data_IF_720281746128
#
_entry.id   IF_720281746128
#
_cell.length_a   1.000
_cell.length_b   1.000
_cell.length_c   1.000
_cell.angle_alpha   90.00
_cell.angle_beta   90.00
_cell.angle_gamma   90.00
#
_symmetry.space_group_name_H-M   'P 1'
#
loop_
_entity.id
_entity.type
_entity.pdbx_description
1 polymer ?
#
# COMPACT_ATOMS: atom_id res chain seq x y z
N UNK A 1 -32.69 14.19 10.99
CA UNK A 1 -34.62 14.91 10.67
C UNK A 1 -34.21 15.92 9.47
N UNK A 2 -34.17 15.62 8.21
CA UNK A 2 -34.71 16.55 7.15
C UNK A 2 -34.91 16.31 6.01
N UNK A 3 -35.83 16.14 5.51
CA UNK A 3 -36.96 15.03 4.64
C UNK A 3 -37.42 16.29 3.60
N UNK A 4 -36.89 15.79 2.20
CA UNK A 4 -37.06 16.39 1.26
C UNK A 4 -37.60 16.05 -0.22
N UNK A 5 -38.62 15.24 -0.81
CA UNK A 5 -38.73 14.60 -1.53
C UNK A 5 -38.57 15.42 -2.97
N UNK A 6 -37.83 14.49 -3.73
CA UNK A 6 -37.97 13.88 -5.34
C UNK A 6 -39.23 14.84 -6.45
N UNK A 7 -38.42 14.90 -7.82
CA UNK A 7 -38.37 13.81 -8.31
C UNK A 7 -37.83 15.07 -9.97
N UNK A 8 -37.33 14.31 -10.91
CA UNK A 8 -36.12 15.20 -11.82
C UNK A 8 -36.91 15.42 -13.14
N UNK A 9 -37.01 16.65 -13.87
CA UNK A 9 -37.46 16.37 -15.36
C UNK A 9 -36.40 16.74 -16.27
N UNK A 10 -36.35 15.54 -16.80
CA UNK A 10 -35.59 15.02 -18.10
C UNK A 10 -35.73 16.27 -19.16
N UNK A 11 -34.90 17.33 -19.43
CA UNK A 11 -35.13 17.79 -21.05
C UNK A 11 -34.15 17.29 -22.36
N UNK A 12 -34.70 16.68 -22.86
CA UNK A 12 -33.94 16.25 -23.96
C UNK A 12 -34.05 17.47 -25.06
N UNK A 13 -33.29 18.00 -25.38
CA UNK A 13 -32.85 18.68 -26.28
C UNK A 13 -32.09 17.84 -27.43
N UNK A 14 -32.47 17.28 -28.33
CA UNK A 14 -32.46 16.48 -29.35
C UNK A 14 -31.91 17.84 -30.20
N UNK A 15 -30.50 18.64 -30.96
CA UNK A 15 -29.70 19.68 -31.98
C UNK A 15 -29.10 18.50 -32.56
N UNK A 16 -29.49 18.19 -33.63
CA UNK A 16 -28.47 17.65 -34.88
C UNK A 16 -28.32 18.59 -35.12
N UNK A 17 -27.00 18.57 -35.09
CA UNK A 17 -25.85 19.42 -36.17
C UNK A 17 -25.05 18.51 -36.44
N UNK A 18 -24.87 18.41 -37.99
CA UNK A 18 -24.36 17.50 -38.83
C UNK A 18 -22.76 18.14 -38.74
N UNK A 19 -21.92 17.15 -38.25
CA UNK A 19 -20.48 17.79 -38.85
C UNK A 19 -19.96 16.51 -39.67
N UNK A 20 -18.84 17.17 -40.89
CA UNK A 20 -18.95 16.31 -41.67
C UNK A 20 -17.48 15.02 -41.36
N UNK A 21 -17.68 14.14 -41.55
CA UNK A 21 -16.75 12.77 -41.83
C UNK A 21 -15.26 13.49 -42.21
N UNK A 22 -14.82 13.70 -41.22
CA UNK A 22 -12.92 13.56 -41.64
C UNK A 22 -12.87 12.14 -40.88
N UNK A 23 -12.87 10.82 -41.69
CA UNK A 23 -11.74 9.79 -41.21
C UNK A 23 -10.76 10.33 -40.86
N UNK A 24 -10.52 10.77 -39.64
CA UNK A 24 -8.93 11.18 -39.00
C UNK A 24 -9.35 9.46 -38.25
N UNK A 25 -8.06 8.86 -39.20
CA UNK A 25 -7.19 7.39 -38.35
C UNK A 25 -6.20 7.95 -37.89
N UNK A 26 -6.57 7.87 -36.19
CA UNK A 26 -6.19 8.07 -35.25
C UNK A 26 -4.68 7.13 -35.63
N UNK A 27 -3.34 7.61 -35.33
CA UNK A 27 -2.46 6.16 -35.39
C UNK A 27 -2.86 5.83 -34.10
N UNK A 28 -3.47 4.62 -34.37
CA UNK A 28 -3.09 3.49 -32.67
C UNK A 28 -1.68 3.89 -32.39
N UNK A 29 -1.33 4.74 -31.03
CA UNK A 29 -0.08 4.54 -30.73
C UNK A 29 -0.48 3.13 -29.90
N UNK A 30 0.39 2.19 -30.90
CA UNK A 30 0.83 0.72 -30.11
C UNK A 30 1.28 1.51 -29.00
N UNK A 31 0.60 1.63 -27.48
CA UNK A 31 2.13 1.86 -26.42
C UNK A 31 2.56 0.42 -26.27
N UNK A 32 3.74 0.20 -27.03
CA UNK A 32 4.53 -0.66 -27.29
C UNK A 32 5.70 -0.10 -26.19
N UNK A 33 5.09 0.56 -24.97
CA UNK A 33 5.55 0.56 -23.43
C UNK A 33 5.98 -0.87 -23.30
N UNK A 34 7.62 -1.05 -23.35
CA UNK A 34 7.68 -2.32 -22.38
C UNK A 34 7.20 -2.71 -21.43
N UNK A 35 6.09 -3.56 -21.08
CA UNK A 35 5.06 -4.03 -20.07
C UNK A 35 6.10 -3.55 -18.69
N UNK A 36 5.85 -2.67 -18.23
CA UNK A 36 6.36 -2.57 -16.52
C UNK A 36 6.50 -3.47 -15.94
N UNK A 37 7.45 -4.39 -15.03
CA UNK A 37 7.76 -5.56 -14.93
C UNK A 37 7.38 -5.23 -13.48
N UNK A 38 6.64 -5.42 -13.51
CA UNK A 38 6.21 -5.45 -11.89
C UNK A 38 5.71 -7.26 -11.27
N UNK A 39 6.67 -7.61 -10.54
CA UNK A 39 6.21 -9.16 -9.99
C UNK A 39 5.44 -9.05 -9.11
N UNK A 40 4.42 -9.97 -9.13
CA UNK A 40 3.18 -10.48 -7.93
C UNK A 40 4.29 -11.78 -7.14
N UNK A 41 4.04 -11.86 -6.09
CA UNK A 41 4.34 -12.51 -4.71
C UNK A 41 3.04 -13.30 -3.88
N UNK A 42 2.58 -13.84 -4.19
CA UNK A 42 1.31 -14.41 -2.77
C UNK A 42 1.93 -15.43 -1.84
N UNK A 43 2.38 -14.69 -0.57
CA UNK A 43 3.12 -15.34 0.13
C UNK A 43 1.91 -16.06 1.73
N UNK A 44 2.46 -16.91 2.05
CA UNK A 44 1.55 -17.49 3.27
C UNK A 44 2.08 -17.54 4.58
N UNK A 45 1.34 -16.29 5.05
CA UNK A 45 1.81 -16.15 6.23
C UNK A 45 1.17 -16.29 7.47
N UNK A 46 1.60 -16.69 8.78
CA UNK A 46 1.08 -17.28 9.62
C UNK A 46 1.20 -16.10 10.96
N UNK A 47 0.26 -15.59 11.57
CA UNK A 47 0.54 -14.96 12.76
C UNK A 47 -1.10 -14.69 13.53
N UNK A 48 -0.35 -15.41 14.75
CA UNK A 48 -1.20 -16.04 16.50
C UNK A 48 -2.24 -17.13 16.04
N UNK A 49 -2.13 -17.85 15.46
CA UNK A 49 -2.66 -18.77 15.00
C UNK A 49 -3.61 -18.83 13.54
N UNK A 50 -3.46 -17.73 13.08
CA UNK A 50 -3.99 -17.63 11.59
C UNK A 50 -3.36 -17.70 10.68
N UNK A 51 -3.45 -17.78 9.74
CA UNK A 51 -3.13 -18.19 8.20
C UNK A 51 -3.86 -17.19 6.94
N UNK A 52 -2.87 -15.97 6.49
CA UNK A 52 -3.36 -15.20 5.56
C UNK A 52 -2.23 -15.05 4.24
N UNK A 53 -2.78 -14.89 2.61
CA UNK A 53 -2.19 -14.84 2.15
C UNK A 53 -1.54 -13.47 1.63
N UNK A 54 -0.38 -12.71 1.75
CA UNK A 54 -0.01 -11.51 1.37
C UNK A 54 0.61 -11.44 0.09
N UNK A 55 0.10 -10.28 -0.88
CA UNK A 55 0.37 -9.70 -2.10
C UNK A 55 1.73 -9.33 -1.79
N UNK A 56 2.53 -8.86 -2.32
CA UNK A 56 3.97 -8.09 -2.96
C UNK A 56 4.55 -8.14 -3.74
N UNK A 57 3.20 -6.85 -4.67
CA UNK A 57 4.03 -6.58 -5.77
C UNK A 57 5.67 -5.63 -5.85
N UNK A 58 6.79 -6.16 -6.48
CA UNK A 58 7.82 -5.49 -6.63
C UNK A 58 7.97 -5.02 -7.68
N UNK A 59 8.43 -3.61 -8.18
CA UNK A 59 8.77 -2.97 -9.36
C UNK A 59 10.12 -2.35 -9.24
N UNK A 60 11.65 -3.32 -10.02
CA UNK A 60 12.70 -2.82 -10.02
C UNK A 60 12.72 -1.73 -10.65
N UNK A 61 12.17 -1.24 -11.54
CA UNK A 61 12.51 -0.15 -12.67
C UNK A 61 11.77 0.85 -11.85
N UNK A 62 10.49 1.00 -11.36
CA UNK A 62 10.35 2.19 -10.51
C UNK A 62 10.69 2.21 -9.17
N UNK A 63 11.61 1.20 -8.46
CA UNK A 63 11.56 1.14 -7.07
C UNK A 63 10.97 1.24 -6.39
N UNK A 64 10.18 0.15 -6.44
CA UNK A 64 9.01 0.43 -5.55
C UNK A 64 8.52 -1.19 -5.09
N UNK A 65 7.98 -0.93 -3.71
CA UNK A 65 7.17 -2.31 -3.33
C UNK A 65 6.30 -2.21 -2.86
N UNK A 66 4.92 -2.71 -3.18
CA UNK A 66 3.33 -2.71 -2.30
C UNK A 66 3.17 -3.67 -1.76
N UNK A 67 3.01 -3.82 -0.67
CA UNK A 67 2.36 -5.06 0.21
C UNK A 67 1.15 -4.55 0.40
N UNK A 68 0.21 -5.79 -0.10
CA UNK A 68 -1.18 -5.71 0.73
C UNK A 68 -1.34 -6.87 1.98
N UNK A 69 -1.73 -6.05 2.76
CA UNK A 69 -1.60 -6.59 4.30
C UNK A 69 -3.48 -7.16 4.14
N UNK A 70 -4.46 -8.20 3.99
CA UNK A 70 -5.41 -8.73 4.53
C UNK A 70 -5.79 -7.91 5.65
N UNK A 71 -6.97 -8.31 6.10
CA UNK A 71 -7.75 -8.29 7.01
C UNK A 71 -7.65 -9.29 7.62
N UNK A 72 -6.90 -9.62 8.98
CA UNK A 72 -6.58 -10.97 9.50
C UNK A 72 -6.86 -10.80 11.19
N UNK A 73 -7.74 -11.64 12.19
CA UNK A 73 -7.97 -11.54 13.18
C UNK A 73 -8.38 -9.80 13.74
N UNK A 74 -7.60 -9.42 14.58
CA UNK A 74 -8.41 -8.15 15.16
C UNK A 74 -7.93 -7.08 14.11
N UNK A 75 -6.56 -7.02 13.24
CA UNK A 75 -5.96 -6.11 12.07
C UNK A 75 -6.85 -5.81 11.12
N UNK A 76 -6.50 -4.39 10.61
CA UNK A 76 -7.89 -3.84 9.54
C UNK A 76 -6.68 -4.50 8.27
N UNK A 77 -7.38 -4.23 7.07
CA UNK A 77 -6.37 -4.35 5.79
C UNK A 77 -5.55 -3.03 6.04
N UNK A 78 -4.53 -2.90 5.08
CA UNK A 78 -3.74 -1.99 5.03
C UNK A 78 -2.75 -2.34 3.98
N UNK A 79 -2.59 -1.34 2.80
CA UNK A 79 -1.30 -1.54 2.23
C UNK A 79 -0.03 -0.44 2.35
N UNK A 80 0.97 -0.97 2.04
CA UNK A 80 2.41 -0.10 2.19
C UNK A 80 3.06 -0.18 0.88
N UNK A 81 2.93 0.79 0.63
CA UNK A 81 4.21 1.26 -0.32
C UNK A 81 5.39 1.72 0.26
N UNK A 82 6.38 1.02 -0.27
CA UNK A 82 7.89 1.73 -0.54
C UNK A 82 8.62 2.12 -1.31
N UNK A 83 9.03 3.29 -1.14
CA UNK A 83 9.47 3.95 -2.63
C UNK A 83 10.99 4.31 -2.20
N UNK A 84 11.74 3.48 -2.89
CA UNK A 84 13.21 3.88 -2.82
C UNK A 84 14.19 4.79 -3.46
N UNK A 85 12.92 5.73 -4.20
CA UNK A 85 13.64 6.59 -5.03
C UNK A 85 13.53 8.26 -4.21
N UNK A 86 12.18 8.07 -3.21
CA UNK A 86 12.36 9.41 -2.30
C UNK A 86 12.81 9.22 -0.97
N UNK A 87 12.88 7.87 -0.84
CA UNK A 87 13.25 7.29 0.93
C UNK A 87 11.90 7.66 1.46
N UNK A 88 11.08 7.40 1.03
CA UNK A 88 9.61 7.23 1.55
C UNK A 88 8.48 5.89 1.79
N UNK A 89 7.74 5.71 2.90
CA UNK A 89 6.91 5.11 2.40
C UNK A 89 5.21 5.67 3.13
N UNK A 90 4.29 5.09 2.01
CA UNK A 90 3.23 5.41 2.42
C UNK A 90 2.11 4.06 3.04
N UNK A 91 1.65 4.24 4.29
CA UNK A 91 0.36 3.04 4.70
C UNK A 91 -0.80 3.83 4.81
N UNK A 92 -1.62 2.79 3.90
CA UNK A 92 -2.96 3.15 3.77
C UNK A 92 -3.77 2.04 4.38
N UNK A 93 -4.65 2.69 5.01
CA UNK A 93 -5.90 1.86 5.91
C UNK A 93 -7.43 2.22 5.12
N UNK A 94 -7.55 1.41 4.40
CA UNK A 94 -8.83 1.61 3.55
C UNK A 94 -9.81 2.41 4.19
N UNK A 95 -10.11 1.43 4.97
CA UNK A 95 -11.32 1.28 6.18
C UNK A 95 -11.71 2.02 6.90
N UNK A 96 -10.64 2.99 7.14
CA UNK A 96 -10.17 4.30 7.79
C UNK A 96 -10.34 5.55 7.08
N UNK A 97 -10.06 5.45 5.61
CA UNK A 97 -10.09 6.72 4.10
C UNK A 97 -8.78 7.42 5.02
N UNK A 98 -7.98 6.84 4.83
CA UNK A 98 -6.73 7.61 5.75
C UNK A 98 -4.98 6.89 5.32
N UNK A 99 -4.20 7.87 4.58
CA UNK A 99 -2.89 7.49 4.13
C UNK A 99 -1.90 8.10 5.58
N UNK A 100 -0.52 7.15 5.82
CA UNK A 100 0.24 7.58 6.73
C UNK A 100 1.48 7.87 5.77
N UNK A 101 2.72 8.60 6.03
CA UNK A 101 3.58 8.96 5.48
C UNK A 101 4.60 9.19 6.21
N UNK A 102 5.76 8.14 6.20
CA UNK A 102 6.65 7.74 6.87
C UNK A 102 7.88 7.46 6.19
N UNK A 103 8.79 7.66 7.27
CA UNK A 103 10.45 7.80 6.38
C UNK A 103 10.60 6.44 6.03
N UNK A 104 11.28 5.84 4.76
CA UNK A 104 11.67 4.54 4.47
C UNK A 104 12.59 4.05 5.86
N UNK A 105 12.80 2.54 5.92
CA UNK A 105 13.17 2.05 6.84
C UNK A 105 14.65 1.98 6.77
N UNK A 106 15.61 1.91 7.40
CA UNK A 106 17.33 2.19 6.66
C UNK A 106 17.79 0.95 6.52
N UNK A 107 17.36 -0.14 6.62
CA UNK A 107 17.54 -2.02 7.00
C UNK A 107 16.59 -2.61 5.88
N UNK A 108 15.91 -1.90 5.10
CA UNK A 108 15.19 -2.60 3.82
C UNK A 108 15.75 -3.37 2.69
N UNK A 109 15.63 -4.14 2.64
CA UNK A 109 16.15 -4.82 1.48
C UNK A 109 15.85 -3.85 0.14
N UNK A 110 16.91 -3.53 -1.18
CA UNK A 110 16.24 -3.68 -2.30
C UNK A 110 14.92 -4.36 -2.75
N UNK A 111 14.45 -3.82 -3.71
CA UNK A 111 13.08 -4.25 -4.64
C UNK A 111 14.03 -5.55 -5.76
N UNK A 112 15.55 -4.93 -6.18
CA UNK A 112 15.96 -6.39 -6.79
C UNK A 112 15.96 -7.63 -5.52
N UNK A 113 16.60 -7.03 -4.35
CA UNK A 113 17.37 -8.18 -3.73
C UNK A 113 15.78 -9.15 -3.07
N UNK A 114 14.54 -8.21 -2.21
CA UNK A 114 13.65 -8.56 -2.17
C UNK A 114 12.97 -9.55 -3.18
N UNK A 115 12.64 -9.47 -4.49
CA UNK A 115 12.18 -10.49 -5.72
C UNK A 115 13.54 -11.37 -5.73
N UNK A 116 14.38 -11.37 -5.51
CA UNK A 116 15.40 -12.65 -5.59
C UNK A 116 15.48 -12.76 -4.28
N UNK A 117 15.34 -12.63 -3.68
CA UNK A 117 14.64 -13.83 -2.12
C UNK A 117 13.51 -14.67 -2.31
N UNK A 118 12.36 -13.96 -2.55
CA UNK A 118 10.98 -14.45 -2.85
C UNK A 118 10.82 -15.58 -3.92
N UNK A 119 11.95 -15.61 -4.63
CA UNK A 119 12.11 -16.22 -5.62
C UNK A 119 12.66 -17.48 -5.25
N UNK A 120 13.72 -17.12 -4.16
CA UNK A 120 14.60 -18.27 -3.68
C UNK A 120 13.57 -18.94 -2.45
N UNK A 121 12.56 -18.52 -1.49
CA UNK A 121 12.15 -18.71 -0.56
C UNK A 121 11.39 -19.99 -0.79
N UNK A 122 11.00 -20.67 0.31
CA UNK A 122 9.53 -22.06 -0.05
C UNK A 122 8.83 -20.45 0.67
N UNK A 123 7.71 -20.84 -0.09
CA UNK A 123 6.46 -19.63 0.32
C UNK A 123 5.71 -19.57 1.47
N UNK A 124 6.19 -20.26 2.39
CA UNK A 124 5.75 -20.38 3.84
C UNK A 124 6.82 -20.06 4.78
N UNK A 125 6.54 -18.83 5.31
CA UNK A 125 7.56 -18.11 6.31
C UNK A 125 7.17 -18.47 7.67
N UNK A 126 7.79 -19.36 8.20
CA UNK A 126 7.27 -19.79 9.65
C UNK A 126 8.08 -19.50 10.82
N UNK A 127 8.69 -18.60 10.92
CA UNK A 127 9.77 -17.71 11.54
C UNK A 127 9.48 -15.53 11.41
N UNK A 128 8.73 -15.19 12.10
CA UNK A 128 8.51 -13.70 12.08
C UNK A 128 9.01 -13.28 12.94
N UNK A 129 9.86 -12.09 12.99
CA UNK A 129 9.69 -10.72 13.71
C UNK A 129 8.60 -9.94 13.44
N UNK A 130 7.92 -10.09 14.63
CA UNK A 130 7.17 -8.70 14.79
C UNK A 130 7.85 -8.14 15.60
N UNK A 131 7.73 -6.68 14.38
CA UNK A 131 8.06 -5.55 15.43
C UNK A 131 7.07 -4.40 15.53
N UNK A 132 6.88 -3.75 17.20
CA UNK A 132 5.56 -3.76 17.28
C UNK A 132 6.35 -1.86 17.21
N UNK A 133 5.88 -1.25 16.15
CA UNK A 133 6.17 0.11 15.75
C UNK A 133 5.38 0.93 16.66
N UNK A 134 4.90 1.66 17.74
CA UNK A 134 4.15 2.99 17.93
C UNK A 134 4.44 4.37 17.71
N UNK A 135 3.25 4.81 16.41
CA UNK A 135 3.48 5.92 15.76
C UNK A 135 2.78 7.18 16.24
N UNK A 136 2.72 8.27 16.74
CA UNK A 136 1.63 9.48 16.09
C UNK A 136 1.42 9.67 15.40
N UNK A 137 0.05 10.27 14.48
CA UNK A 137 -0.22 11.05 13.46
C UNK A 137 -0.01 12.65 14.04
N UNK A 138 0.77 12.99 13.57
CA UNK A 138 1.48 14.50 13.25
C UNK A 138 0.87 14.98 11.85
N UNK A 139 0.87 16.49 11.75
CA UNK A 139 0.09 17.53 10.28
C UNK A 139 -0.32 16.90 9.60
N UNK A 140 -1.12 17.10 9.12
CA UNK A 140 -1.82 16.52 7.46
C UNK A 140 -0.60 17.13 6.17
N UNK A 141 -0.43 16.49 5.44
CA UNK A 141 0.54 16.98 4.21
C UNK A 141 -0.36 17.70 3.30
N UNK A 142 0.10 18.88 3.25
CA UNK A 142 -0.87 19.62 2.30
C UNK A 142 0.17 19.84 1.03
N UNK A 143 1.49 20.27 1.10
CA UNK A 143 1.99 20.04 0.16
C UNK A 143 2.39 18.34 -0.40
N UNK A 144 1.68 18.52 -1.52
CA UNK A 144 2.13 16.72 -2.22
C UNK A 144 3.51 16.45 -2.95
N UNK A 145 4.12 17.75 -2.94
CA UNK A 145 5.14 17.52 -4.19
C UNK A 145 6.27 16.74 -3.79
N UNK A 146 6.27 16.30 -2.68
CA UNK A 146 7.13 15.73 -2.12
C UNK A 146 7.19 14.44 -2.46
N UNK A 147 5.55 13.79 -2.91
CA UNK A 147 5.67 12.50 -3.06
C UNK A 147 6.06 12.37 -4.87
N UNK A 148 6.72 10.93 -5.06
CA UNK A 148 6.67 10.64 -6.67
C UNK A 148 5.29 9.74 -7.34
N UNK A 149 5.31 10.26 -8.46
CA UNK A 149 3.80 9.82 -8.99
C UNK A 149 3.36 8.45 -8.64
N UNK A 150 3.94 7.34 -7.97
CA UNK A 150 4.02 6.43 -7.50
C UNK A 150 2.83 6.43 -6.40
N UNK A 151 3.33 7.36 -5.52
CA UNK A 151 3.14 7.65 -3.73
C UNK A 151 1.90 8.52 -4.13
N UNK A 152 1.82 9.13 -5.14
CA UNK A 152 0.57 10.45 -5.26
C UNK A 152 -0.70 9.58 -5.67
N UNK A 153 -0.76 8.86 -6.93
CA UNK A 153 -1.36 8.16 -7.49
C UNK A 153 -2.53 6.86 -6.26
N UNK A 154 -1.10 6.42 -5.20
CA UNK A 154 -1.77 5.40 -4.20
C UNK A 154 -2.81 6.10 -3.23
N UNK A 155 -2.11 7.23 -2.91
CA UNK A 155 -3.41 7.99 -1.77
C UNK A 155 -4.27 9.04 -2.14
N UNK A 156 -4.21 9.32 -3.57
CA UNK A 156 -4.68 10.03 -3.95
C UNK A 156 -6.35 10.44 -3.69
N UNK A 157 -6.50 9.24 -2.97
CA UNK A 157 -8.64 10.25 -2.79
C UNK A 157 -8.15 10.55 -1.20
N UNK A 158 -7.38 10.06 -0.15
CA UNK A 158 -7.09 10.25 1.45
C UNK A 158 -6.45 11.22 1.81
N UNK A 159 -6.44 11.53 2.61
CA UNK A 159 -5.35 12.72 3.42
C UNK A 159 -4.38 12.15 3.92
N UNK A 160 -3.54 12.79 3.46
CA UNK A 160 -1.91 11.70 4.03
C UNK A 160 -1.68 12.98 5.54
N UNK A 161 -1.51 11.93 6.61
CA UNK A 161 -0.76 12.16 7.78
C UNK A 161 0.81 12.11 7.87
N UNK A 162 1.74 12.94 8.50
CA UNK A 162 3.06 12.83 8.29
C UNK A 162 2.73 11.91 9.50
N UNK A 163 3.77 10.58 10.30
CA UNK A 163 4.21 10.13 11.32
C UNK A 163 5.06 10.12 12.22
N UNK A 164 4.62 10.27 13.70
CA UNK A 164 6.15 10.42 13.96
C UNK A 164 6.12 8.81 15.22
N UNK A 165 7.43 8.19 15.10
CA UNK A 165 7.74 6.92 15.88
C UNK A 165 8.08 7.61 17.16
N UNK A 166 6.85 6.97 17.63
CA UNK A 166 6.83 7.01 19.74
C UNK A 166 8.40 6.31 19.63
N UNK A 167 9.44 6.11 20.42
CA UNK A 167 10.33 5.90 20.88
C UNK A 167 9.91 5.10 22.12
N UNK A 168 9.64 3.84 21.92
CA UNK A 168 9.62 2.85 22.92
C UNK A 168 10.32 1.66 22.13
N UNK A 169 11.52 1.89 22.77
CA UNK A 169 12.40 0.63 22.98
C UNK A 169 12.28 -0.48 23.61
N UNK A 170 11.67 -1.65 22.55
CA UNK A 170 11.40 -2.95 23.64
C UNK A 170 11.03 -3.94 22.12
N UNK A 171 12.57 -4.69 21.74
CA UNK A 171 11.72 -6.05 21.24
C UNK A 171 12.02 -6.66 21.70
N UNK A 172 10.36 -7.09 21.55
CA UNK A 172 9.62 -8.49 22.37
C UNK A 172 10.06 -9.57 22.00
N UNK A 173 11.45 -10.09 22.33
CA UNK A 173 12.22 -11.20 22.03
C UNK A 173 11.33 -12.20 23.19
N UNK A 174 10.08 -12.93 22.46
CA UNK A 174 9.41 -14.11 23.21
C UNK A 174 10.47 -15.60 22.62
N UNK A 175 11.65 -15.91 23.59
CA UNK A 175 11.92 -16.72 22.87
C UNK A 175 11.01 -17.97 24.15
N UNK A 176 10.58 -19.35 22.94
CA UNK A 176 10.58 -20.07 23.41
C UNK A 176 11.24 -21.13 23.60
N UNK A 177 12.22 -21.30 24.54
CA UNK A 177 12.87 -22.62 25.28
C UNK A 177 11.75 -22.90 26.05
N UNK A 178 11.95 -24.39 25.97
CA UNK A 178 10.80 -25.50 26.40
C UNK A 178 10.57 -25.02 27.76
N UNK A 179 9.19 -24.64 27.55
CA UNK A 179 8.38 -25.41 29.20
C UNK A 179 8.96 -24.77 30.51
N UNK A 180 8.99 -23.10 30.82
CA UNK A 180 8.37 -22.67 32.29
C UNK A 180 8.30 -21.02 32.02
N UNK A 181 7.14 -21.00 32.39
CA UNK A 181 6.51 -19.21 32.50
C UNK A 181 7.14 -18.63 34.02
N UNK A 182 7.93 -17.30 33.69
CA UNK A 182 7.93 -16.95 34.84
C UNK A 182 7.57 -15.22 33.68
N UNK A 183 6.47 -14.73 34.33
CA UNK A 183 6.06 -13.66 34.36
C UNK A 183 6.41 -12.38 35.64
N UNK A 184 7.59 -11.65 35.56
CA UNK A 184 7.51 -10.99 36.30
C UNK A 184 7.21 -8.83 36.26
N UNK A 185 6.71 -8.64 36.86
CA UNK A 185 6.32 -7.22 37.08
C UNK A 185 7.25 -5.74 36.17
#
# INVERSE_FOLDING_TARGET
MMRHQILPVAVISLLVVATANLASASPVLSDNSPSKKVVEYNVQIGESGEHFNETIEVDTERRTELFKVPAHGNVDHSNILHDFKTNLSLLLMPEKKICYLLPLEKELSTPAKLASDLDKAERIINNKIIIANKWTAGQELTDRSILSNEMAAFCVEYPIYHVKQLEDTMTLTKTQINGETVSEM
#
